data_IF_342689194642
#
_entry.id   IF_342689194642
#
_cell.length_a   1.000
_cell.length_b   1.000
_cell.length_c   1.000
_cell.angle_alpha   90.00
_cell.angle_beta   90.00
_cell.angle_gamma   90.00
#
_symmetry.space_group_name_H-M   'P 1'
#
loop_
_entity.id
_entity.type
_entity.pdbx_description
1 polymer ?
#
# COMPACT_ATOMS: atom_id res chain seq x y z
N UNK A 1 32.67 -37.19 39.22
CA UNK A 1 32.87 -36.20 37.95
C UNK A 1 30.94 -35.83 37.66
N UNK A 2 30.64 -35.45 37.97
CA UNK A 2 29.31 -34.45 37.54
C UNK A 2 29.30 -34.12 35.62
N UNK A 3 28.02 -35.17 35.06
CA UNK A 3 27.88 -34.97 33.92
C UNK A 3 26.12 -33.76 34.11
N UNK A 4 26.58 -32.86 33.54
CA UNK A 4 25.32 -31.59 33.67
C UNK A 4 24.46 -31.72 32.66
N UNK A 5 23.20 -32.10 32.09
CA UNK A 5 22.43 -31.92 31.02
C UNK A 5 23.17 -30.40 30.39
N UNK A 6 23.42 -30.54 29.41
CA UNK A 6 23.57 -29.02 28.20
C UNK A 6 22.08 -28.79 28.01
N UNK A 7 21.78 -27.75 28.58
CA UNK A 7 20.42 -26.97 28.52
C UNK A 7 20.84 -25.68 27.62
N UNK A 8 20.70 -26.22 26.70
CA UNK A 8 20.80 -24.50 25.72
C UNK A 8 19.52 -24.10 25.59
N UNK A 9 19.62 -22.78 26.23
CA UNK A 9 18.67 -22.02 25.67
C UNK A 9 17.70 -21.77 24.47
N UNK A 10 16.41 -22.16 24.46
CA UNK A 10 15.59 -21.96 22.77
C UNK A 10 15.73 -20.12 23.25
N UNK A 11 16.73 -19.70 22.34
CA UNK A 11 16.24 -18.44 21.79
C UNK A 11 15.01 -18.00 20.94
N UNK A 12 14.17 -17.13 21.68
CA UNK A 12 13.16 -16.78 20.65
C UNK A 12 13.29 -15.94 19.80
N UNK A 13 14.69 -15.50 18.93
CA UNK A 13 14.87 -14.60 18.12
C UNK A 13 14.67 -15.06 16.37
N UNK A 14 13.28 -15.38 16.60
CA UNK A 14 12.28 -15.20 15.33
C UNK A 14 11.23 -14.65 15.93
N UNK A 15 11.16 -14.06 16.71
CA UNK A 15 9.44 -13.45 17.07
C UNK A 15 10.44 -11.90 16.61
N UNK A 16 9.55 -11.36 15.40
CA UNK A 16 9.86 -9.54 15.36
C UNK A 16 10.69 -9.50 14.15
N UNK A 17 10.97 -10.06 13.27
CA UNK A 17 10.78 -9.35 12.08
C UNK A 17 9.69 -9.05 11.45
N UNK A 18 8.60 -8.12 11.45
CA UNK A 18 7.14 -7.91 10.33
C UNK A 18 7.44 -8.56 9.37
N UNK A 19 6.92 -9.97 9.00
CA UNK A 19 6.85 -10.38 7.77
C UNK A 19 5.95 -9.30 7.16
N UNK A 20 6.79 -9.37 5.62
CA UNK A 20 6.77 -8.47 5.00
C UNK A 20 5.39 -9.20 4.40
N UNK A 21 3.92 -8.52 4.65
CA UNK A 21 2.54 -9.55 4.56
C UNK A 21 2.28 -9.06 3.06
N UNK A 22 3.27 -9.48 2.01
CA UNK A 22 2.46 -9.30 0.53
C UNK A 22 1.59 -9.46 -0.23
N UNK A 23 0.56 -10.16 0.39
CA UNK A 23 -0.86 -10.10 0.77
C UNK A 23 -1.30 -8.97 1.01
N UNK A 24 -1.11 -7.31 1.83
CA UNK A 24 -1.76 -6.20 1.73
C UNK A 24 -0.86 -5.48 0.75
N UNK A 25 0.58 -5.67 0.06
CA UNK A 25 0.85 -5.05 -1.08
C UNK A 25 0.20 -5.17 -2.15
N UNK A 26 -0.81 -6.46 -2.38
CA UNK A 26 -0.61 -6.68 -3.87
C UNK A 26 -2.32 -6.68 -3.90
N UNK A 27 -3.78 -6.32 -3.24
CA UNK A 27 -4.67 -6.16 -2.98
C UNK A 27 -5.44 -5.21 -5.06
N UNK A 28 -5.64 -5.58 -5.94
CA UNK A 28 -5.78 -5.38 -6.51
C UNK A 28 -6.99 -4.48 -6.64
N UNK A 29 -6.48 -3.02 -7.36
CA UNK A 29 -7.11 -1.94 -7.17
C UNK A 29 -8.62 -2.27 -8.10
N UNK A 30 -9.68 -2.08 -7.98
CA UNK A 30 -10.84 -2.31 -9.00
C UNK A 30 -10.75 -2.32 -10.63
N UNK A 31 -9.84 -1.51 -10.92
CA UNK A 31 -8.82 -0.84 -11.75
C UNK A 31 -7.73 -2.01 -12.09
N UNK A 32 -7.08 -2.62 -11.77
CA UNK A 32 -6.09 -4.12 -11.90
C UNK A 32 -4.91 -3.46 -11.57
N UNK A 33 -4.48 -2.13 -11.63
CA UNK A 33 -2.76 -1.25 -11.12
C UNK A 33 -3.47 -0.10 -10.35
N UNK A 34 -2.53 0.33 -9.32
CA UNK A 34 -2.67 1.60 -8.73
C UNK A 34 -2.43 2.67 -9.57
N UNK A 35 -1.95 2.24 -10.71
CA UNK A 35 -1.31 3.42 -11.80
C UNK A 35 -2.78 3.41 -12.33
N UNK A 36 -3.66 2.41 -13.02
CA UNK A 36 -5.14 2.84 -13.76
C UNK A 36 -6.10 3.54 -12.42
N UNK A 37 -5.66 3.58 -11.35
CA UNK A 37 -6.33 4.37 -10.62
C UNK A 37 -5.85 6.22 -10.27
N UNK A 38 -4.33 6.43 -10.54
CA UNK A 38 -4.21 7.15 -10.41
C UNK A 38 -4.07 8.17 -11.73
N UNK A 39 -4.27 7.38 -13.17
CA UNK A 39 -4.93 8.14 -13.94
C UNK A 39 -6.09 8.48 -14.17
N UNK A 40 -7.26 7.78 -13.58
CA UNK A 40 -8.75 7.67 -13.49
C UNK A 40 -8.85 8.91 -12.10
N UNK A 41 -8.15 9.07 -11.45
CA UNK A 41 -8.01 10.34 -10.07
C UNK A 41 -7.95 11.49 -11.18
N UNK A 42 -6.85 11.29 -11.56
CA UNK A 42 -5.69 12.78 -12.13
C UNK A 42 -6.74 12.94 -13.10
N UNK A 43 -6.95 12.50 -14.26
CA UNK A 43 -8.30 12.35 -15.11
C UNK A 43 -9.37 13.11 -15.24
N UNK A 44 -9.97 12.78 -13.92
CA UNK A 44 -11.02 13.02 -13.09
C UNK A 44 -10.91 14.64 -12.61
N UNK A 45 -9.83 14.38 -12.18
CA UNK A 45 -9.27 16.06 -11.27
C UNK A 45 -9.34 17.12 -12.52
N UNK A 46 -8.70 16.92 -13.89
CA UNK A 46 -8.54 17.53 -14.75
C UNK A 46 -10.06 17.90 -15.86
N UNK A 47 -10.26 17.09 -15.81
CA UNK A 47 -12.02 16.97 -16.43
C UNK A 47 -12.64 18.48 -15.66
N UNK A 48 -12.51 18.05 -14.36
CA UNK A 48 -13.49 18.94 -13.19
C UNK A 48 -12.74 20.08 -13.74
N UNK A 49 -11.30 20.60 -13.61
CA UNK A 49 -11.31 21.90 -13.95
C UNK A 49 -11.10 22.25 -15.42
N UNK A 50 -11.63 22.02 -16.34
CA UNK A 50 -11.93 21.83 -17.40
C UNK A 50 -13.27 22.67 -17.85
N UNK A 51 -14.39 21.70 -16.92
CA UNK A 51 -15.32 22.38 -16.50
C UNK A 51 -15.49 23.13 -15.85
N UNK A 52 -14.91 23.33 -14.72
CA UNK A 52 -15.48 24.68 -13.93
C UNK A 52 -14.30 25.84 -14.75
N UNK A 53 -13.27 25.95 -15.64
CA UNK A 53 -12.56 26.84 -16.04
C UNK A 53 -13.81 27.54 -17.73
N UNK A 54 -14.89 26.78 -18.14
CA UNK A 54 -15.53 26.42 -18.62
C UNK A 54 -16.67 27.63 -18.15
N UNK A 55 -17.58 26.94 -17.20
CA UNK A 55 -18.26 27.46 -16.59
C UNK A 55 -18.10 28.76 -16.59
N UNK A 56 -16.86 29.32 -15.61
CA UNK A 56 -16.52 30.31 -15.05
C UNK A 56 -16.31 31.50 -16.42
N UNK A 57 -15.84 31.26 -17.63
CA UNK A 57 -15.30 31.61 -18.42
C UNK A 57 -16.82 31.98 -19.22
N UNK A 58 -17.92 31.14 -19.57
CA UNK A 58 -19.32 31.26 -19.59
C UNK A 58 -20.06 32.28 -19.07
N UNK A 59 -19.86 32.74 -17.66
CA UNK A 59 -20.83 33.55 -16.68
C UNK A 59 -19.64 34.67 -15.65
N UNK A 60 -18.54 34.52 -16.11
CA UNK A 60 -17.78 35.80 -15.82
C UNK A 60 -18.27 36.59 -16.35
#
# INVERSE_FOLDING_TARGET
MSTVPNLTPVEPAAEAAPARRPELDDAPPLLGSWRNIYILVLGTFVLFVAVFWALTEAYA
#
